data_IF_535609691879
#
_entry.id   IF_535609691879
#
_cell.length_a   1.000
_cell.length_b   1.000
_cell.length_c   1.000
_cell.angle_alpha   90.00
_cell.angle_beta   90.00
_cell.angle_gamma   90.00
#
_symmetry.space_group_name_H-M   'P 1'
#
loop_
_entity.id
_entity.type
_entity.pdbx_description
1 polymer ?
#
# COMPACT_ATOMS: atom_id res chain seq x y z
N UNK A 1 -29.30 -14.65 -1.27
CA UNK A 1 -28.74 -14.65 0.45
C UNK A 1 -30.29 -14.79 1.30
N UNK A 2 -29.66 -16.22 2.13
CA UNK A 2 -30.81 -16.77 2.98
C UNK A 2 -30.94 -15.99 4.52
N UNK A 3 -31.61 -16.09 4.90
CA UNK A 3 -31.25 -15.64 6.42
C UNK A 3 -30.46 -16.02 7.11
N UNK A 4 -29.67 -17.08 7.56
CA UNK A 4 -28.55 -17.27 8.00
C UNK A 4 -27.44 -16.43 7.26
N UNK A 5 -27.14 -16.42 6.14
CA UNK A 5 -26.39 -15.57 5.47
C UNK A 5 -26.48 -13.62 6.00
N UNK A 6 -27.50 -13.21 5.97
CA UNK A 6 -28.01 -12.12 6.51
C UNK A 6 -27.48 -11.60 7.82
N UNK A 7 -27.46 -12.71 8.74
CA UNK A 7 -27.49 -12.64 10.10
C UNK A 7 -25.81 -12.68 10.31
N UNK A 8 -25.09 -13.37 9.31
CA UNK A 8 -23.70 -13.63 9.48
C UNK A 8 -23.41 -13.36 7.87
N UNK A 9 -23.27 -12.23 7.39
CA UNK A 9 -22.57 -12.54 6.51
C UNK A 9 -21.10 -12.81 6.36
N UNK A 10 -20.30 -13.31 5.17
CA UNK A 10 -19.44 -13.59 4.27
C UNK A 10 -18.30 -12.48 4.15
N UNK A 11 -16.85 -12.49 3.73
CA UNK A 11 -16.06 -11.58 4.55
C UNK A 11 -16.45 -10.40 2.67
N UNK A 12 -17.16 -11.22 1.96
CA UNK A 12 -17.37 -10.29 0.30
C UNK A 12 -18.46 -9.39 0.89
N UNK A 13 -19.91 -9.52 1.89
CA UNK A 13 -19.81 -8.82 2.16
C UNK A 13 -19.70 -7.29 3.36
N UNK A 14 -18.84 -7.74 3.85
CA UNK A 14 -17.91 -6.67 4.53
C UNK A 14 -17.27 -5.62 4.36
N UNK A 15 -16.85 -4.65 4.80
CA UNK A 15 -16.09 -3.25 4.36
C UNK A 15 -14.86 -3.50 3.93
N UNK A 16 -14.07 -2.63 3.10
CA UNK A 16 -12.73 -2.40 3.11
C UNK A 16 -12.16 -1.02 3.79
N UNK A 17 -11.25 -1.22 4.50
CA UNK A 17 -10.64 -0.63 5.09
C UNK A 17 -8.63 -0.17 4.17
N UNK A 18 -8.17 0.78 4.12
CA UNK A 18 -7.10 1.25 4.03
C UNK A 18 -6.10 0.94 5.57
N UNK A 19 -5.11 0.05 5.33
CA UNK A 19 -4.05 -0.14 5.78
C UNK A 19 -2.69 0.03 5.61
N UNK A 20 -2.02 1.53 6.31
CA UNK A 20 -1.30 2.17 5.91
C UNK A 20 0.31 1.37 6.40
N UNK A 21 1.17 0.91 5.36
CA UNK A 21 2.28 -0.04 5.91
C UNK A 21 3.31 1.18 6.19
N UNK A 22 3.85 2.03 7.24
CA UNK A 22 4.27 2.70 7.50
C UNK A 22 5.43 2.09 8.64
N UNK A 23 6.39 2.83 9.38
CA UNK A 23 7.26 2.30 10.25
C UNK A 23 7.71 1.00 9.76
N UNK A 24 8.49 0.88 11.09
CA UNK A 24 9.13 -0.61 10.56
C UNK A 24 8.07 -2.09 10.90
N UNK A 25 8.21 -2.43 9.63
CA UNK A 25 7.19 -3.67 9.26
C UNK A 25 7.91 -4.89 10.02
N UNK A 26 6.81 -5.04 11.47
CA UNK A 26 7.76 -5.83 12.36
C UNK A 26 6.63 -7.09 12.48
N UNK A 27 6.67 -8.43 12.30
CA UNK A 27 6.15 -9.86 11.97
C UNK A 27 4.83 -9.82 13.11
N UNK A 28 5.31 -10.00 14.08
CA UNK A 28 4.31 -9.54 15.49
C UNK A 28 2.86 -8.84 15.33
N UNK A 29 3.23 -7.46 14.90
CA UNK A 29 2.48 -6.68 14.86
C UNK A 29 1.96 -6.75 13.48
N UNK A 30 2.06 -7.12 12.39
CA UNK A 30 1.73 -7.47 11.14
C UNK A 30 0.86 -8.57 11.60
N UNK A 31 1.03 -9.41 12.38
CA UNK A 31 0.03 -10.52 12.71
C UNK A 31 -1.58 -10.16 13.62
N UNK A 32 -0.54 -9.51 14.54
CA UNK A 32 -1.60 -8.53 15.74
C UNK A 32 -2.82 -7.30 14.94
N UNK A 33 -2.34 -6.78 13.72
CA UNK A 33 -3.25 -5.75 13.45
C UNK A 33 -3.91 -6.49 12.46
N UNK A 34 -3.65 -7.71 12.02
CA UNK A 34 -4.78 -8.66 10.80
C UNK A 34 -6.02 -8.88 11.47
N UNK A 35 -5.53 -9.60 13.19
CA UNK A 35 -6.64 -10.21 13.75
C UNK A 35 -7.58 -9.04 14.38
N UNK A 36 -6.72 -7.86 14.76
CA UNK A 36 -7.86 -6.73 14.88
C UNK A 36 -9.01 -6.26 13.63
N UNK A 37 -8.43 -6.16 12.67
CA UNK A 37 -9.25 -5.99 11.38
C UNK A 37 -9.97 -7.11 11.40
N UNK A 38 -9.98 -8.30 11.63
CA UNK A 38 -10.70 -9.17 11.51
C UNK A 38 -12.06 -9.11 12.40
N UNK A 39 -11.26 -9.00 14.07
CA UNK A 39 -12.01 -8.53 15.11
C UNK A 39 -12.94 -7.40 15.25
N UNK A 40 -12.74 -6.34 14.14
CA UNK A 40 -13.60 -5.25 14.30
C UNK A 40 -14.53 -5.68 13.06
N UNK A 41 -14.57 -6.77 12.15
CA UNK A 41 -15.22 -7.06 11.67
C UNK A 41 -15.02 -6.70 9.98
N UNK A 42 -13.97 -6.07 9.60
CA UNK A 42 -13.64 -6.07 7.93
C UNK A 42 -13.34 -7.30 7.22
N UNK A 43 -14.02 -7.03 5.58
CA UNK A 43 -13.49 -8.29 4.96
C UNK A 43 -12.82 -8.50 3.96
N UNK A 44 -11.80 -6.83 4.11
CA UNK A 44 -10.67 -6.57 3.39
C UNK A 44 -9.95 -5.77 3.47
N UNK A 45 -8.36 -5.55 3.23
CA UNK A 45 -7.53 -4.45 3.68
C UNK A 45 -7.12 -4.20 1.99
N UNK A 46 -6.46 -2.66 2.03
CA UNK A 46 -6.18 -2.09 1.43
C UNK A 46 -4.59 -1.80 1.71
N UNK A 47 -3.45 -2.92 1.52
CA UNK A 47 -2.24 -2.29 2.22
C UNK A 47 -1.25 -1.31 1.29
N UNK A 48 -1.14 -0.44 2.06
CA UNK A 48 -0.25 0.71 0.81
C UNK A 48 0.74 1.61 1.73
N UNK A 49 2.32 1.80 1.20
CA UNK A 49 2.67 2.33 1.87
C UNK A 49 2.75 3.58 2.38
N UNK A 50 3.32 4.27 3.21
CA UNK A 50 2.65 5.40 3.28
C UNK A 50 4.36 6.11 4.18
N UNK A 51 3.80 7.64 4.30
CA UNK A 51 5.58 8.24 4.73
C UNK A 51 5.82 8.21 6.24
N UNK A 52 7.28 8.07 5.74
CA UNK A 52 7.96 7.03 7.54
C UNK A 52 7.47 5.45 7.69
N UNK A 53 7.61 4.74 6.59
CA UNK A 53 8.08 3.40 6.19
C UNK A 53 9.57 3.67 6.55
N UNK A 54 10.03 2.37 7.24
CA UNK A 54 11.42 2.45 7.97
C UNK A 54 11.91 1.25 7.45
N UNK A 55 10.80 -0.09 6.81
CA UNK A 55 11.14 -1.01 6.20
C UNK A 55 11.67 -0.43 5.02
N UNK A 56 13.02 -0.78 3.94
CA UNK A 56 12.98 -0.70 2.56
C UNK A 56 11.85 -0.95 1.57
N UNK A 57 11.32 -0.20 0.95
CA UNK A 57 10.51 -0.38 -0.08
C UNK A 57 11.12 -1.67 -1.50
N UNK A 58 10.44 -2.44 -1.35
CA UNK A 58 10.96 -3.31 -1.81
C UNK A 58 12.26 -4.29 -2.06
N UNK A 59 13.13 -4.37 -0.47
CA UNK A 59 13.74 -5.00 -0.36
C UNK A 59 13.11 -6.39 0.25
N UNK A 60 14.18 -7.34 0.39
CA UNK A 60 13.62 -8.84 0.53
C UNK A 60 12.91 -8.69 2.05
N UNK A 61 12.95 -8.38 3.29
CA UNK A 61 12.86 -7.62 4.06
C UNK A 61 11.31 -7.53 3.84
N UNK A 62 11.39 -6.40 3.10
CA UNK A 62 9.90 -5.85 2.57
C UNK A 62 8.90 -7.41 1.96
N UNK A 63 9.59 -7.52 1.24
CA UNK A 63 9.00 -8.79 0.45
C UNK A 63 8.58 -9.90 1.31
N UNK A 64 9.26 -10.65 2.00
CA UNK A 64 8.93 -11.47 3.43
C UNK A 64 8.08 -10.89 4.53
N UNK A 65 7.89 -9.32 4.33
CA UNK A 65 6.36 -9.05 5.17
C UNK A 65 5.25 -8.99 4.56
N UNK A 66 5.43 -8.64 2.75
CA UNK A 66 3.76 -8.86 2.29
C UNK A 66 3.88 -10.53 2.33
N UNK A 67 4.66 -11.39 1.94
CA UNK A 67 4.40 -12.48 2.19
C UNK A 67 3.59 -12.68 3.63
N UNK A 68 4.22 -12.55 4.82
CA UNK A 68 3.85 -12.78 5.79
C UNK A 68 2.46 -12.19 5.82
N UNK A 69 1.89 -11.25 5.48
CA UNK A 69 0.88 -10.23 5.21
C UNK A 69 -0.28 -11.20 4.53
N UNK A 70 0.36 -11.81 3.36
CA UNK A 70 -0.82 -12.85 2.59
C UNK A 70 -1.25 -13.75 3.24
N UNK A 71 0.16 -14.32 3.77
CA UNK A 71 -0.28 -15.99 4.53
C UNK A 71 -1.20 -15.75 5.70
N UNK A 72 -1.28 -14.56 6.36
CA UNK A 72 -2.05 -14.64 8.05
C UNK A 72 -3.69 -13.79 7.17
N UNK A 73 -3.44 -12.92 6.23
CA UNK A 73 -4.63 -12.71 6.10
C UNK A 73 -5.74 -13.92 5.54
N UNK A 74 -4.79 -14.79 4.49
CA UNK A 74 -5.51 -16.39 4.32
C UNK A 74 -6.06 -16.61 5.01
N UNK A 75 -5.16 -17.18 6.52
CA UNK A 75 -5.53 -18.24 7.74
C UNK A 75 -7.12 -17.41 8.68
N UNK A 76 -7.01 -15.78 8.78
CA UNK A 76 -8.42 -15.26 9.05
C UNK A 76 -9.27 -14.80 8.23
N UNK A 77 -9.44 -15.40 6.79
CA UNK A 77 -10.34 -15.36 5.50
C UNK A 77 -10.71 -13.91 5.33
N UNK A 78 -9.54 -12.87 5.42
CA UNK A 78 -9.33 -11.54 5.34
C UNK A 78 -8.94 -11.59 3.54
N UNK A 79 -9.34 -10.69 2.76
CA UNK A 79 -8.71 -10.20 0.94
C UNK A 79 -7.84 -9.26 0.98
N UNK A 80 -6.52 -8.94 0.83
CA UNK A 80 -5.71 -8.34 1.02
C UNK A 80 -5.51 -7.49 -0.40
N UNK A 81 -5.63 -6.91 -0.65
CA UNK A 81 -4.81 -5.59 -2.06
C UNK A 81 -3.49 -4.82 -1.93
N UNK A 82 -2.64 -4.80 -2.26
CA UNK A 82 -1.39 -4.15 -2.02
C UNK A 82 -1.84 -3.46 -3.44
N UNK A 83 -1.64 -1.77 -3.24
CA UNK A 83 -1.47 -0.67 -3.68
C UNK A 83 -0.04 -0.46 -3.77
N UNK A 84 0.34 -0.78 -5.07
CA UNK A 84 2.01 -0.40 -5.94
C UNK A 84 2.08 1.19 -6.00
N UNK A 85 3.51 1.28 -5.59
CA UNK A 85 4.15 2.86 -5.38
C UNK A 85 4.36 3.15 -3.89
N UNK A 86 5.08 4.51 -3.69
CA UNK A 86 5.38 5.13 -2.31
C UNK A 86 4.91 5.96 -2.19
N UNK A 87 3.80 6.40 -1.19
CA UNK A 87 2.62 7.03 -1.24
C UNK A 87 3.47 8.20 -0.29
N UNK A 88 2.95 9.55 -0.62
CA UNK A 88 2.49 10.06 -1.56
C UNK A 88 3.18 10.31 -2.43
N UNK A 89 4.59 10.02 -2.67
CA UNK A 89 5.25 10.05 -4.13
C UNK A 89 4.66 8.91 -5.18
N UNK A 90 5.60 8.42 -6.36
CA UNK A 90 5.86 7.55 -7.16
C UNK A 90 6.31 6.60 -6.82
N UNK A 91 7.08 6.26 -8.26
CA UNK A 91 7.80 4.63 -7.87
C UNK A 91 9.01 5.09 -7.22
N UNK A 92 10.03 5.01 -6.33
CA UNK A 92 11.38 5.37 -6.16
C UNK A 92 12.34 5.00 -7.56
N UNK A 93 13.26 6.16 -7.58
CA UNK A 93 14.30 5.86 -8.64
C UNK A 93 14.07 5.56 -9.85
N UNK A 94 12.43 5.87 -10.61
CA UNK A 94 12.04 6.18 -11.61
C UNK A 94 12.62 7.02 -12.69
N UNK A 95 13.37 6.16 -13.77
CA UNK A 95 14.09 7.15 -14.42
C UNK A 95 13.42 8.22 -15.60
N UNK A 96 14.15 9.18 -15.76
CA UNK A 96 13.60 10.78 -16.18
C UNK A 96 12.68 10.55 -17.18
N UNK A 97 12.89 9.10 -17.78
CA UNK A 97 11.82 9.33 -19.66
C UNK A 97 10.64 9.10 -19.21
N UNK A 98 10.62 8.09 -17.77
CA UNK A 98 9.16 7.54 -17.50
C UNK A 98 8.42 8.34 -16.65
N UNK A 99 9.16 9.60 -16.40
CA UNK A 99 8.45 10.74 -15.25
C UNK A 99 7.53 11.59 -15.78
N UNK A 100 6.49 12.03 -15.56
CA UNK A 100 5.39 12.66 -15.48
C UNK A 100 6.83 13.99 -15.95
N UNK A 101 6.13 14.39 -17.45
CA UNK A 101 6.68 15.92 -18.08
C UNK A 101 5.84 17.36 -17.75
N UNK A 102 6.00 18.44 -16.86
CA UNK A 102 5.48 19.56 -16.36
C UNK A 102 5.76 20.52 -17.32
N UNK A 103 5.21 21.06 -17.36
CA UNK A 103 5.66 23.06 -18.28
C UNK A 103 5.51 24.03 -17.23
N UNK A 104 7.02 24.41 -16.93
CA UNK A 104 7.36 25.68 -16.03
C UNK A 104 7.65 26.74 -16.23
N UNK A 105 6.80 27.64 -15.93
CA UNK A 105 7.43 29.28 -16.21
C UNK A 105 8.60 29.68 -16.36
N UNK A 106 9.48 29.87 -17.78
CA UNK A 106 10.69 30.45 -17.41
C UNK A 106 10.55 32.00 -17.53
N UNK A 107 11.19 32.51 -16.07
CA UNK A 107 11.22 34.18 -15.78
C UNK A 107 12.02 35.15 -17.36
N UNK A 108 11.24 35.80 -17.82
CA UNK A 108 11.75 36.63 -18.72
C UNK A 108 13.54 36.68 -18.52
N UNK A 109 14.19 36.13 -19.11
CA UNK A 109 16.05 36.27 -19.21
C UNK A 109 16.23 35.25 -18.22
N UNK A 110 16.02 34.44 -17.62
CA UNK A 110 16.20 33.26 -17.35
C UNK A 110 16.81 32.71 -18.25
N UNK A 111 18.15 31.83 -18.26
CA UNK A 111 18.78 30.46 -19.08
C UNK A 111 17.65 29.21 -19.07
N UNK A 112 17.76 28.75 -20.20
CA UNK A 112 16.99 27.63 -20.49
C UNK A 112 17.21 27.12 -19.65
N UNK A 113 16.54 26.27 -18.72
CA UNK A 113 16.42 25.44 -18.30
C UNK A 113 17.57 24.14 -18.79
N UNK A 114 18.12 23.83 -18.27
CA UNK A 114 19.19 22.40 -19.26
C UNK A 114 17.93 20.98 -19.32
N UNK A 115 17.77 20.96 -20.59
CA UNK A 115 16.73 19.93 -21.03
C UNK A 115 17.14 19.18 -20.56
N UNK A 116 16.25 17.74 -19.86
CA UNK A 116 16.77 16.87 -19.07
C UNK A 116 17.13 16.13 -20.14
N UNK A 117 18.68 15.10 -20.16
CA UNK A 117 19.18 14.40 -20.73
C UNK A 117 18.40 12.84 -21.25
N UNK A 118 17.88 12.99 -22.56
CA UNK A 118 17.30 11.89 -22.91
C UNK A 118 17.51 10.65 -23.31
#
# INVERSE_FOLDING_TARGET
MNQTEFLNPGATYRGVTLWMLNDKLEPDEIVRQLRSFKAAGWGALIGRTFVGLRTKYLSDEWMEMIGLIIEEAKKEGLKVWLQAGFMPSGIPDLAPEWQHRVLIRQGRGDAAAPGRPG
#
